data_IF_875722248337
#
_entry.id   IF_875722248337
#
_cell.length_a   1.000
_cell.length_b   1.000
_cell.length_c   1.000
_cell.angle_alpha   90.00
_cell.angle_beta   90.00
_cell.angle_gamma   90.00
#
_symmetry.space_group_name_H-M   'P 1'
#
loop_
_entity.id
_entity.type
_entity.pdbx_description
1 polymer ?
#
# COMPACT_ATOMS: atom_id res chain seq x y z
N UNK A 1 -17.94 -2.99 -5.26
CA UNK A 1 -16.46 -2.22 -5.29
C UNK A 1 -15.88 -3.19 -6.29
N UNK A 2 -15.24 -2.52 -6.67
CA UNK A 2 -13.63 -3.55 -7.20
C UNK A 2 -12.29 -3.33 -6.26
N UNK A 3 -12.19 -4.31 -5.67
CA UNK A 3 -11.09 -4.90 -4.41
C UNK A 3 -9.62 -5.02 -5.31
N UNK A 4 -9.49 -4.79 -6.60
CA UNK A 4 -8.31 -5.06 -7.22
C UNK A 4 -7.03 -3.39 -6.76
N UNK A 5 -6.11 -3.93 -6.56
CA UNK A 5 -4.94 -3.06 -6.44
C UNK A 5 -4.36 -2.81 -7.62
N UNK A 6 -4.67 -3.92 -8.40
CA UNK A 6 -3.60 -3.17 -10.07
C UNK A 6 -4.77 -3.81 -11.06
N UNK A 7 -5.16 -2.87 -12.07
CA UNK A 7 -5.50 -3.31 -13.10
C UNK A 7 -7.59 -2.55 -13.25
N UNK A 8 -7.78 -1.78 -14.12
CA UNK A 8 -8.42 -1.06 -14.46
C UNK A 8 -9.97 -2.06 -15.54
N UNK A 9 -10.68 -2.16 -14.83
CA UNK A 9 -12.13 -2.37 -16.07
C UNK A 9 -12.78 -1.24 -15.62
N UNK A 10 -12.57 -0.40 -15.08
CA UNK A 10 -13.61 0.88 -14.80
C UNK A 10 -13.05 1.95 -14.14
N UNK A 11 -11.55 2.68 -14.59
CA UNK A 11 -11.01 3.72 -14.13
C UNK A 11 -9.90 3.21 -13.14
N UNK A 12 -9.03 4.32 -13.10
CA UNK A 12 -7.64 4.62 -12.77
C UNK A 12 -7.33 3.79 -11.23
N UNK A 13 -7.35 2.61 -11.01
CA UNK A 13 -6.46 1.80 -9.68
C UNK A 13 -5.71 2.75 -8.57
N UNK A 14 -5.73 3.86 -9.07
CA UNK A 14 -4.10 4.49 -8.33
C UNK A 14 -5.30 5.16 -6.95
N UNK A 15 -6.44 5.70 -6.81
CA UNK A 15 -7.07 5.69 -4.90
C UNK A 15 -6.75 4.66 -4.50
N UNK A 16 -7.00 3.32 -5.06
CA UNK A 16 -7.18 2.08 -3.67
C UNK A 16 -5.34 1.59 -3.62
N UNK A 17 -4.60 1.72 -4.52
CA UNK A 17 -3.08 2.03 -4.73
C UNK A 17 -2.66 2.88 -3.46
N UNK A 18 -3.06 4.17 -3.45
CA UNK A 18 -2.48 5.09 -2.44
C UNK A 18 -2.92 4.61 -1.26
N UNK A 19 -3.98 4.10 -0.55
CA UNK A 19 -4.69 3.85 0.88
C UNK A 19 -3.80 2.54 0.78
N UNK A 20 -4.01 1.30 0.13
CA UNK A 20 -3.13 0.15 0.64
C UNK A 20 -1.44 0.65 1.20
N UNK A 21 -0.87 0.89 -0.12
CA UNK A 21 0.70 1.56 0.37
C UNK A 21 0.64 2.39 1.59
N UNK A 22 -0.09 3.21 2.21
CA UNK A 22 -0.51 3.76 3.37
C UNK A 22 -0.34 2.64 4.39
N UNK A 23 -1.64 1.42 4.55
CA UNK A 23 -2.17 0.67 5.05
C UNK A 23 -0.83 -0.04 5.34
N UNK A 24 0.29 -0.76 4.29
CA UNK A 24 1.05 -0.88 4.46
C UNK A 24 2.02 -0.77 5.28
N UNK A 25 2.35 0.59 5.38
CA UNK A 25 3.73 1.43 5.62
C UNK A 25 3.16 1.46 7.52
N UNK A 26 1.89 1.38 8.14
CA UNK A 26 0.98 1.25 9.00
C UNK A 26 1.54 -0.59 9.92
N UNK A 27 1.24 -1.07 9.37
CA UNK A 27 1.43 -2.68 9.27
C UNK A 27 2.76 -3.04 9.51
N UNK A 28 3.70 -2.68 8.54
CA UNK A 28 5.20 -2.37 8.61
C UNK A 28 5.71 -2.41 10.37
N UNK A 29 5.03 -0.89 10.69
CA UNK A 29 5.67 -0.03 11.60
C UNK A 29 5.11 -0.86 12.93
N UNK A 30 3.87 -1.87 13.04
CA UNK A 30 3.14 -2.67 13.53
C UNK A 30 4.43 -3.37 14.08
N UNK A 31 4.30 -3.79 12.88
CA UNK A 31 5.39 -5.70 12.83
C UNK A 31 7.09 -5.37 13.38
N UNK A 32 7.31 -4.13 12.92
CA UNK A 32 9.09 -4.17 13.02
C UNK A 32 9.18 -2.66 14.15
N UNK A 33 8.34 -2.05 14.57
CA UNK A 33 8.78 -0.92 15.49
C UNK A 33 8.63 0.35 14.63
N UNK A 34 9.22 0.03 13.73
CA UNK A 34 9.89 1.56 12.73
C UNK A 34 9.25 1.72 11.30
N UNK A 35 9.34 2.78 10.95
CA UNK A 35 8.09 3.59 9.86
C UNK A 35 9.39 3.05 8.55
N UNK A 36 8.67 2.47 7.74
CA UNK A 36 9.80 2.33 6.86
C UNK A 36 10.01 3.26 5.81
N UNK A 37 10.93 3.55 4.98
CA UNK A 37 11.41 4.99 4.06
C UNK A 37 10.21 4.86 3.03
N UNK A 38 10.05 3.82 2.79
CA UNK A 38 8.79 3.98 1.30
C UNK A 38 8.33 2.59 1.03
N UNK A 39 7.15 2.29 0.44
CA UNK A 39 6.43 1.09 0.09
C UNK A 39 6.17 1.40 -1.69
N UNK A 40 7.19 0.55 -2.37
CA UNK A 40 6.69 0.36 -3.56
C UNK A 40 5.82 -0.66 -4.26
N UNK A 41 4.98 -0.61 -4.89
CA UNK A 41 3.84 -1.45 -5.56
C UNK A 41 4.20 -2.21 -6.86
N UNK A 42 4.11 -3.38 -6.82
CA UNK A 42 4.70 -3.79 -8.46
C UNK A 42 3.30 -4.42 -9.12
N UNK A 43 2.76 -4.51 -10.35
CA UNK A 43 2.11 -5.29 -11.01
C UNK A 43 2.82 -6.05 -11.72
N UNK A 44 3.15 -7.36 -11.09
CA UNK A 44 3.64 -8.61 -11.43
C UNK A 44 3.01 -9.13 -12.35
N UNK A 45 3.59 -9.82 -14.33
CA UNK A 45 2.77 -10.60 -14.59
C UNK A 45 3.79 -11.35 -15.82
N UNK A 46 3.19 -12.40 -15.86
CA UNK A 46 3.89 -13.14 -17.07
C UNK A 46 2.75 -13.68 -18.19
N UNK A 47 3.15 -14.32 -19.08
CA UNK A 47 2.42 -14.58 -20.30
C UNK A 47 1.94 -16.00 -20.04
N UNK A 48 0.80 -16.61 -19.70
CA UNK A 48 0.09 -18.08 -19.35
C UNK A 48 0.44 -18.57 -20.92
N UNK A 49 0.94 -19.87 -20.89
CA UNK A 49 1.39 -20.61 -21.64
C UNK A 49 -0.37 -21.23 -22.37
N UNK A 50 -0.41 -21.25 -23.63
CA UNK A 50 -2.57 -21.57 -24.06
C UNK A 50 -2.59 -23.31 -23.50
N UNK A 51 -3.64 -23.88 -23.15
CA UNK A 51 -3.92 -25.31 -23.36
C UNK A 51 -2.92 -26.40 -24.70
N UNK A 52 -3.04 -25.72 -25.49
CA UNK A 52 -2.48 -26.36 -26.79
C UNK A 52 -0.81 -26.88 -26.74
N UNK A 53 -0.22 -26.07 -25.66
CA UNK A 53 1.38 -26.07 -25.34
C UNK A 53 1.39 -26.13 -24.13
N UNK A 54 0.61 -26.63 -23.10
CA UNK A 54 0.75 -27.30 -22.03
C UNK A 54 0.37 -28.87 -21.63
N UNK A 55 -0.48 -29.47 -23.37
CA UNK A 55 -0.65 -30.33 -23.34
C UNK A 55 0.00 -31.59 -23.47
N UNK A 56 0.22 -32.49 -22.35
CA UNK A 56 0.86 -33.36 -22.40
C UNK A 56 2.32 -32.92 -21.67
N UNK A 57 2.32 -31.77 -21.73
CA UNK A 57 3.87 -31.22 -21.05
C UNK A 57 3.60 -30.30 -19.89
N UNK A 58 3.73 -30.73 -18.80
CA UNK A 58 3.13 -29.64 -17.63
C UNK A 58 4.41 -28.78 -17.23
N UNK A 59 4.00 -27.51 -17.62
CA UNK A 59 5.13 -26.52 -17.42
C UNK A 59 5.13 -25.95 -15.76
N UNK A 60 6.53 -25.53 -15.41
CA UNK A 60 6.66 -24.61 -14.16
C UNK A 60 6.22 -23.41 -14.08
N UNK A 61 4.98 -22.89 -13.78
CA UNK A 61 4.84 -21.30 -13.30
C UNK A 61 5.85 -20.53 -12.39
N UNK A 62 7.11 -21.05 -11.87
CA UNK A 62 7.92 -20.59 -11.13
C UNK A 62 9.46 -20.47 -12.08
N UNK A 63 9.68 -21.40 -12.88
CA UNK A 63 10.37 -21.26 -13.93
C UNK A 63 10.48 -20.10 -15.38
N UNK A 64 8.90 -20.32 -15.43
CA UNK A 64 8.35 -19.17 -16.72
C UNK A 64 8.06 -17.62 -16.31
N UNK A 65 7.77 -17.55 -14.91
CA UNK A 65 8.19 -16.36 -14.31
C UNK A 65 9.11 -15.81 -14.87
N UNK A 66 9.93 -16.41 -13.79
CA UNK A 66 11.71 -16.06 -13.85
C UNK A 66 11.92 -15.75 -15.46
N UNK A 67 11.50 -16.62 -16.74
CA UNK A 67 12.00 -16.08 -18.20
C UNK A 67 11.52 -15.21 -18.36
N UNK A 68 10.08 -14.82 -18.33
CA UNK A 68 8.63 -14.09 -18.73
C UNK A 68 8.43 -12.95 -18.31
N UNK A 69 8.67 -13.39 -17.36
CA UNK A 69 8.18 -12.39 -15.94
C UNK A 69 8.18 -10.53 -16.23
N UNK A 70 7.57 -9.96 -15.85
CA UNK A 70 7.49 -8.79 -16.18
C UNK A 70 7.13 -8.19 -14.76
N UNK A 71 7.83 -6.90 -14.39
CA UNK A 71 7.29 -6.33 -13.09
C UNK A 71 6.78 -4.67 -13.78
N UNK A 72 6.03 -4.17 -13.17
CA UNK A 72 5.88 -2.27 -13.58
C UNK A 72 5.69 -1.94 -12.02
N UNK A 73 6.36 -1.14 -11.64
CA UNK A 73 5.98 -0.51 -10.63
C UNK A 73 4.79 0.49 -11.14
N UNK A 74 3.68 0.13 -10.36
CA UNK A 74 1.97 0.89 -10.36
C UNK A 74 2.19 2.28 -9.16
N UNK A 75 2.94 2.08 -8.08
CA UNK A 75 2.83 3.31 -6.98
C UNK A 75 3.69 3.40 -6.27
N UNK A 76 4.37 4.26 -5.35
CA UNK A 76 5.02 4.40 -4.53
C UNK A 76 4.58 5.93 -3.47
N UNK A 77 4.75 5.83 -1.98
CA UNK A 77 4.20 6.03 -0.84
C UNK A 77 5.74 6.23 -0.49
N UNK A 78 6.18 7.32 0.11
CA UNK A 78 6.62 7.64 1.40
C UNK A 78 6.74 7.95 2.75
N UNK A 79 6.44 7.16 3.65
CA UNK A 79 5.62 6.47 4.87
C UNK A 79 5.91 7.91 5.45
N UNK A 80 7.27 8.47 5.34
CA UNK A 80 7.11 9.59 6.37
C UNK A 80 6.33 11.03 5.68
N UNK A 81 6.17 10.99 4.84
CA UNK A 81 5.30 12.12 4.01
C UNK A 81 4.14 12.34 3.52
N UNK A 82 3.50 10.27 3.97
CA UNK A 82 2.09 10.68 3.37
C UNK A 82 1.21 10.46 4.62
N UNK A 83 0.25 11.28 4.36
CA UNK A 83 -1.27 11.53 5.61
C UNK A 83 -1.61 10.56 5.40
N UNK A 84 -1.82 10.02 6.83
CA UNK A 84 -2.19 8.99 7.26
C UNK A 84 -1.45 7.28 6.79
N UNK A 85 0.08 7.61 6.76
CA UNK A 85 0.85 6.47 6.31
C UNK A 85 1.25 6.50 7.61
N UNK A 86 1.53 6.90 8.54
CA UNK A 86 1.87 6.53 10.26
C UNK A 86 0.85 5.88 11.20
N UNK A 87 0.97 5.89 12.10
CA UNK A 87 0.30 5.51 13.27
C UNK A 87 0.52 6.33 13.77
N UNK A 88 -1.24 6.77 14.11
CA UNK A 88 -1.32 7.74 15.63
C UNK A 88 -0.54 7.62 16.86
N UNK A 89 -0.24 7.82 17.67
CA UNK A 89 0.58 7.94 19.05
C UNK A 89 -0.58 7.20 19.90
N UNK A 90 -2.15 7.62 19.69
CA UNK A 90 -2.43 6.49 20.33
C UNK A 90 -2.77 4.85 20.03
N UNK A 91 -2.13 4.57 18.72
CA UNK A 91 -2.07 3.62 18.04
C UNK A 91 -0.85 2.98 18.94
N UNK A 92 0.36 3.43 18.68
CA UNK A 92 1.19 3.70 18.94
C UNK A 92 1.45 3.14 20.43
N UNK A 93 1.09 3.93 21.29
CA UNK A 93 0.92 4.06 22.89
C UNK A 93 0.44 2.29 23.09
N UNK A 94 -0.97 1.95 22.48
CA UNK A 94 -1.81 0.37 23.11
C UNK A 94 -0.46 -0.76 21.90
N UNK A 95 0.23 -0.55 21.35
CA UNK A 95 1.15 -1.31 20.87
C UNK A 95 2.75 -1.37 21.33
N UNK A 96 2.66 -0.78 22.48
CA UNK A 96 4.19 -0.55 22.86
C UNK A 96 5.46 0.47 22.15
N UNK A 97 4.68 1.01 20.95
CA UNK A 97 5.59 1.62 20.61
C UNK A 97 5.98 2.90 21.00
N UNK A 98 5.31 3.51 22.12
CA UNK A 98 6.03 5.02 22.49
C UNK A 98 5.29 5.84 21.29
N UNK A 99 5.21 7.38 21.89
CA UNK A 99 4.89 8.58 21.01
C UNK A 99 5.84 8.50 19.60
N UNK A 100 5.61 8.98 18.89
CA UNK A 100 6.23 9.26 17.37
C UNK A 100 6.97 10.33 17.68
N UNK A 101 8.06 10.55 17.30
CA UNK A 101 8.57 11.74 17.18
C UNK A 101 7.74 12.84 16.48
N UNK A 102 8.57 14.02 17.09
CA UNK A 102 7.36 15.45 16.26
C UNK A 102 7.43 15.44 14.42
N UNK A 103 8.73 14.68 14.11
CA UNK A 103 9.16 14.32 12.45
C UNK A 103 8.52 13.30 12.03
N UNK A 104 7.92 12.55 12.65
CA UNK A 104 7.47 11.06 12.16
C UNK A 104 5.97 11.25 11.48
N UNK A 105 5.00 11.88 12.17
CA UNK A 105 3.90 12.12 11.84
C UNK A 105 3.53 13.26 11.00
N UNK A 106 3.65 13.10 9.69
CA UNK A 106 2.22 14.11 8.78
C UNK A 106 1.03 14.15 8.92
N UNK A 107 0.57 14.60 10.16
CA UNK A 107 -1.03 14.85 10.27
C UNK A 107 -1.86 15.48 9.32
N UNK A 108 -2.85 14.83 8.89
CA UNK A 108 -3.51 15.23 8.38
C UNK A 108 -4.82 16.53 8.90
N UNK A 109 -4.49 17.26 9.35
CA UNK A 109 -5.13 18.28 10.00
C UNK A 109 -6.39 18.63 8.84
N UNK A 110 -7.57 17.60 8.59
CA UNK A 110 -8.44 17.90 7.52
C UNK A 110 -9.40 18.29 8.80
N UNK A 111 -9.74 19.76 9.09
CA UNK A 111 -10.68 20.27 9.51
C UNK A 111 -12.29 19.70 10.06
N UNK A 112 -11.88 20.12 11.63
CA UNK A 112 -12.84 19.86 12.18
C UNK A 112 -13.00 20.90 13.32
N UNK A 113 -12.53 21.64 12.81
CA UNK A 113 -12.56 23.36 13.35
C UNK A 113 -13.59 24.44 12.79
N UNK A 114 -14.94 23.67 12.28
CA UNK A 114 -15.86 24.68 11.24
C UNK A 114 -17.64 24.30 12.22
N UNK A 115 -17.54 23.85 13.73
CA UNK A 115 -18.68 23.41 14.20
C UNK A 115 -19.09 23.62 15.77
N UNK A 116 -18.57 24.55 15.98
CA UNK A 116 -18.09 25.06 17.59
C UNK A 116 -18.40 26.70 17.58
N UNK A 117 -18.50 27.12 16.91
CA UNK A 117 -18.46 28.73 16.80
C UNK A 117 -20.13 29.78 16.34
N UNK A 118 -21.56 29.54 17.23
CA UNK A 118 -22.14 30.56 16.64
C UNK A 118 -23.00 30.26 17.62
N UNK A 119 -22.76 30.87 19.05
CA UNK A 119 -23.72 31.22 20.19
C UNK A 119 -23.07 32.07 21.24
N UNK A 120 -22.90 33.79 20.51
CA UNK A 120 -23.16 34.31 21.72
C UNK A 120 -24.06 35.50 20.81
#
# INVERSE_FOLDING_TARGET
MNRRIAGSEGGTGSWYQKWHARYICRQWQLEHGELPAKVELYKVGYPIPTPQQVKGKPYDPKQQYNRRGHSTKIHTTECAKSPLGQLPDELRERHGLGRAGRREVHRVEQRTAAATGSAS
#
